data_IF_536185607132
#
_entry.id   IF_536185607132
#
_cell.length_a   1.000
_cell.length_b   1.000
_cell.length_c   1.000
_cell.angle_alpha   90.00
_cell.angle_beta   90.00
_cell.angle_gamma   90.00
#
_symmetry.space_group_name_H-M   'P 1'
#
loop_
_entity.id
_entity.type
_entity.pdbx_description
1 polymer ?
#
# COMPACT_ATOMS: atom_id res chain seq x y z
N UNK A 1 51.58 36.53 -16.93
CA UNK A 1 52.17 35.27 -15.39
C UNK A 1 51.06 34.83 -15.20
N UNK A 2 51.25 33.37 -15.01
CA UNK A 2 50.40 32.51 -14.73
C UNK A 2 49.70 31.59 -15.42
N UNK A 3 50.10 30.32 -16.46
CA UNK A 3 49.68 29.34 -16.31
C UNK A 3 48.13 28.79 -16.17
N UNK A 4 47.62 27.18 -16.81
CA UNK A 4 48.48 26.27 -16.64
C UNK A 4 47.62 25.26 -17.02
N UNK A 5 48.12 24.61 -17.88
CA UNK A 5 47.67 22.63 -18.18
C UNK A 5 46.46 22.28 -17.92
N UNK A 6 45.98 21.13 -19.30
CA UNK A 6 44.70 20.63 -19.11
C UNK A 6 44.38 19.24 -18.22
N UNK A 7 43.05 18.70 -18.69
CA UNK A 7 42.34 17.98 -18.96
C UNK A 7 42.71 16.44 -18.92
N UNK A 8 42.73 15.68 -17.42
CA UNK A 8 43.03 14.23 -17.14
C UNK A 8 41.52 13.07 -17.04
N UNK A 9 41.16 12.71 -18.34
CA UNK A 9 40.41 11.82 -17.86
C UNK A 9 40.51 10.47 -17.48
N UNK A 10 39.71 10.17 -16.44
CA UNK A 10 40.11 9.02 -15.27
C UNK A 10 38.91 7.69 -15.96
N UNK A 11 39.01 7.29 -16.68
CA UNK A 11 37.75 6.01 -16.99
C UNK A 11 37.67 5.10 -15.43
N UNK A 12 36.79 4.99 -15.14
CA UNK A 12 36.13 4.19 -13.80
C UNK A 12 35.72 2.38 -14.89
N UNK A 13 36.13 1.82 -13.99
CA UNK A 13 35.75 0.05 -14.21
C UNK A 13 34.94 -0.36 -13.73
N UNK A 14 33.63 -0.83 -14.45
CA UNK A 14 32.57 -1.28 -13.56
C UNK A 14 33.05 -2.91 -13.03
N UNK A 15 32.72 -3.80 -12.32
CA UNK A 15 32.72 -4.80 -11.90
C UNK A 15 31.59 -5.89 -12.06
N UNK A 16 31.39 -6.38 -12.78
CA UNK A 16 29.42 -6.90 -12.58
C UNK A 16 29.58 -8.25 -12.04
N UNK A 17 29.15 -8.17 -10.81
CA UNK A 17 29.13 -9.28 -10.30
C UNK A 17 27.17 -10.26 -10.03
N UNK A 18 27.18 -11.47 -11.45
CA UNK A 18 25.75 -12.41 -11.04
C UNK A 18 25.86 -13.11 -9.60
N UNK A 19 24.98 -13.45 -8.98
CA UNK A 19 24.94 -14.29 -8.47
C UNK A 19 24.47 -15.94 -9.19
N UNK A 20 25.08 -16.96 -8.91
CA UNK A 20 25.14 -18.22 -9.13
C UNK A 20 23.37 -18.86 -8.85
N UNK A 21 22.35 -19.49 -9.02
CA UNK A 21 21.75 -20.43 -8.56
C UNK A 21 22.53 -21.89 -8.46
N UNK A 22 21.95 -22.14 -7.38
CA UNK A 22 22.58 -23.49 -6.91
C UNK A 22 20.89 -24.34 -6.78
N UNK A 23 20.97 -25.63 -8.03
CA UNK A 23 19.89 -26.43 -8.32
C UNK A 23 19.75 -27.38 -6.99
N UNK A 24 19.31 -27.78 -6.10
CA UNK A 24 18.94 -29.16 -5.10
C UNK A 24 17.71 -29.41 -5.25
N UNK A 25 17.74 -30.76 -5.79
CA UNK A 25 16.36 -31.39 -5.61
C UNK A 25 16.40 -32.39 -4.08
N UNK A 26 14.70 -32.35 -4.25
CA UNK A 26 14.76 -33.22 -3.19
C UNK A 26 14.57 -34.59 -3.23
N UNK A 27 15.13 -35.97 -2.52
CA UNK A 27 15.07 -37.12 -3.01
C UNK A 27 13.82 -37.47 -1.40
N UNK A 28 12.76 -38.83 -1.28
CA UNK A 28 11.62 -38.53 -1.18
C UNK A 28 12.35 -39.59 0.56
N UNK A 29 11.90 -39.42 1.58
CA UNK A 29 12.13 -40.03 2.65
C UNK A 29 10.29 -40.52 3.48
N UNK A 30 10.10 -41.71 2.91
CA UNK A 30 9.79 -42.87 3.49
C UNK A 30 8.84 -42.66 4.80
N UNK A 31 7.35 -43.04 4.63
CA UNK A 31 6.46 -42.97 5.71
C UNK A 31 6.79 -44.21 6.89
N UNK A 32 7.07 -44.19 8.18
CA UNK A 32 6.90 -45.22 9.04
C UNK A 32 6.41 -45.24 10.16
N UNK A 33 5.16 -45.59 10.23
CA UNK A 33 4.89 -46.09 11.50
C UNK A 33 4.85 -46.20 13.29
N UNK A 34 3.86 -45.76 13.74
CA UNK A 34 4.24 -45.27 15.32
C UNK A 34 3.90 -46.51 16.25
N UNK A 35 4.71 -47.01 17.19
CA UNK A 35 4.52 -47.67 18.23
C UNK A 35 4.34 -46.70 19.24
N UNK A 36 3.50 -47.58 20.62
CA UNK A 36 2.60 -47.11 21.35
C UNK A 36 3.41 -46.47 22.53
N UNK A 37 2.44 -45.83 23.13
CA UNK A 37 2.72 -44.87 24.25
C UNK A 37 2.90 -45.67 25.66
N UNK A 38 4.27 -45.60 26.15
CA UNK A 38 4.35 -45.93 27.73
C UNK A 38 3.96 -44.73 28.83
N UNK A 39 3.36 -44.86 30.16
CA UNK A 39 2.51 -44.62 31.17
C UNK A 39 4.05 -43.59 32.15
N UNK A 40 3.31 -42.91 32.54
CA UNK A 40 4.15 -41.60 33.06
C UNK A 40 4.66 -42.19 34.74
N UNK A 41 5.92 -42.03 35.16
CA UNK A 41 5.85 -42.13 36.44
C UNK A 41 6.27 -40.20 37.47
N UNK A 42 5.53 -40.51 38.26
CA UNK A 42 5.92 -39.58 39.17
C UNK A 42 7.08 -39.02 39.99
N UNK A 43 7.01 -37.76 39.91
CA UNK A 43 8.44 -37.17 41.06
C UNK A 43 9.25 -37.58 41.20
N UNK A 44 10.19 -37.25 41.18
CA UNK A 44 11.48 -36.26 42.26
C UNK A 44 12.76 -35.54 41.22
N UNK A 45 13.24 -34.18 41.99
CA UNK A 45 13.83 -34.14 41.89
C UNK A 45 13.96 -32.34 41.78
N UNK A 46 13.63 -30.78 42.62
CA UNK A 46 13.85 -29.80 42.40
C UNK A 46 15.76 -29.66 42.28
N UNK A 47 16.06 -29.01 41.60
CA UNK A 47 17.74 -28.15 41.09
C UNK A 47 17.15 -26.62 40.79
N UNK A 48 17.62 -25.50 42.27
CA UNK A 48 17.25 -24.26 41.87
C UNK A 48 17.97 -23.57 40.40
N UNK A 49 17.66 -23.49 39.21
CA UNK A 49 18.66 -22.71 37.99
C UNK A 49 18.64 -21.84 38.68
N UNK A 50 20.11 -21.55 38.53
CA UNK A 50 20.36 -19.56 38.81
C UNK A 50 20.10 -18.85 37.57
N UNK A 51 18.93 -18.47 37.70
CA UNK A 51 18.63 -17.22 36.15
C UNK A 51 19.79 -16.29 36.66
N UNK A 52 20.55 -16.75 35.41
CA UNK A 52 21.52 -15.65 34.62
C UNK A 52 20.85 -14.58 34.12
N UNK A 53 20.41 -13.42 35.04
CA UNK A 53 20.09 -12.34 34.84
C UNK A 53 21.21 -11.40 33.61
N UNK A 54 21.49 -12.02 32.65
CA UNK A 54 22.44 -10.50 32.08
C UNK A 54 22.36 -10.59 30.06
N UNK A 55 21.26 -11.27 29.92
CA UNK A 55 21.01 -10.97 28.31
C UNK A 55 19.35 -11.24 28.40
N UNK A 56 19.07 -9.62 28.39
CA UNK A 56 17.50 -9.15 28.09
C UNK A 56 17.65 -9.02 26.51
N UNK A 57 17.68 -10.05 25.92
CA UNK A 57 17.21 -9.97 24.02
C UNK A 57 16.01 -9.22 24.58
N UNK A 58 15.66 -7.89 23.74
CA UNK A 58 14.66 -7.30 23.93
C UNK A 58 14.68 -7.57 22.58
N UNK A 59 13.20 -8.98 22.32
CA UNK A 59 12.42 -8.91 21.45
C UNK A 59 11.85 -7.72 20.86
N UNK A 60 12.02 -7.68 19.27
CA UNK A 60 10.83 -6.55 18.95
C UNK A 60 9.90 -6.70 19.06
N UNK A 61 8.55 -5.78 19.03
CA UNK A 61 7.04 -5.72 19.00
C UNK A 61 6.68 -6.80 18.29
N UNK A 62 6.27 -7.99 18.51
CA UNK A 62 5.59 -9.05 17.93
C UNK A 62 4.43 -8.33 17.50
N UNK A 63 4.37 -7.80 16.27
CA UNK A 63 2.93 -7.36 15.55
C UNK A 63 2.25 -8.04 15.06
N UNK A 64 1.67 -9.88 15.93
CA UNK A 64 1.20 -10.99 15.13
C UNK A 64 -0.48 -10.94 15.28
N UNK A 65 -1.14 -10.12 16.08
CA UNK A 65 -2.51 -10.00 16.04
C UNK A 65 -3.91 -9.66 14.77
N UNK A 66 -2.71 -8.85 13.92
CA UNK A 66 -3.16 -8.45 12.86
C UNK A 66 -2.95 -9.25 11.46
N UNK A 67 -1.77 -9.96 11.33
CA UNK A 67 -1.30 -10.69 10.51
C UNK A 67 -2.19 -11.98 10.42
N UNK A 68 -2.33 -12.70 11.68
CA UNK A 68 -2.47 -13.70 11.61
C UNK A 68 -4.19 -13.53 10.87
N UNK A 69 -4.91 -12.76 11.30
CA UNK A 69 -6.85 -12.45 10.71
C UNK A 69 -6.02 -11.67 9.52
N UNK A 70 -5.46 -11.22 9.25
CA UNK A 70 -5.61 -10.59 7.87
C UNK A 70 -5.54 -11.96 6.97
N UNK A 71 -4.53 -12.65 7.17
CA UNK A 71 -4.42 -14.12 6.33
C UNK A 71 -5.05 -15.33 6.54
N UNK A 72 -6.02 -15.66 7.33
CA UNK A 72 -7.35 -16.23 7.71
C UNK A 72 -8.72 -15.40 6.75
N UNK A 73 -8.73 -14.37 6.94
CA UNK A 73 -9.85 -13.58 5.56
C UNK A 73 -9.47 -13.56 4.02
N UNK A 74 -8.17 -13.76 3.73
CA UNK A 74 -7.23 -13.50 2.54
C UNK A 74 -7.15 -15.36 2.01
N UNK A 75 -7.72 -16.27 2.81
CA UNK A 75 -7.89 -17.70 2.76
C UNK A 75 -8.85 -17.96 2.55
N UNK A 76 -10.08 -16.88 2.76
CA UNK A 76 -11.53 -17.37 2.04
C UNK A 76 -11.85 -16.67 0.44
N UNK A 77 -10.73 -17.45 -0.39
CA UNK A 77 -10.85 -17.23 -1.72
C UNK A 77 -11.58 -18.63 -2.32
N UNK A 78 -12.80 -18.14 -2.39
CA UNK A 78 -13.58 -18.94 -3.48
C UNK A 78 -13.11 -18.76 -4.81
N UNK A 79 -12.53 -20.09 -5.67
CA UNK A 79 -12.67 -19.70 -7.34
C UNK A 79 -13.85 -18.87 -7.38
N UNK A 80 -13.72 -17.50 -7.45
CA UNK A 80 -15.14 -16.40 -8.15
C UNK A 80 -14.33 -16.03 -9.17
N UNK A 81 -15.03 -16.14 -10.34
CA UNK A 81 -14.68 -15.68 -11.49
C UNK A 81 -13.85 -13.69 -11.47
N UNK A 82 -13.72 -13.65 -10.18
CA UNK A 82 -13.29 -11.99 -9.90
C UNK A 82 -12.25 -12.43 -9.81
N UNK A 83 -11.33 -10.69 -10.80
CA UNK A 83 -9.97 -10.38 -10.87
C UNK A 83 -9.83 -9.09 -9.55
N UNK A 84 -8.64 -9.43 -8.83
CA UNK A 84 -8.34 -8.62 -7.92
C UNK A 84 -6.71 -8.30 -7.59
N UNK A 85 -6.72 -6.91 -7.89
CA UNK A 85 -5.31 -5.77 -7.78
C UNK A 85 -5.08 -5.54 -6.22
N UNK A 86 -4.02 -5.88 -5.83
CA UNK A 86 -3.47 -5.34 -4.63
C UNK A 86 -2.62 -4.45 -5.03
N UNK A 87 -2.59 -2.83 -4.72
CA UNK A 87 -2.34 -2.03 -4.46
C UNK A 87 -1.77 -1.66 -2.90
N UNK A 88 0.23 -1.69 -2.74
CA UNK A 88 0.20 -1.65 -1.96
C UNK A 88 1.48 -0.04 -1.33
N UNK A 89 1.30 0.15 -0.28
CA UNK A 89 2.26 1.52 -0.43
C UNK A 89 4.08 2.04 -1.52
N UNK A 90 4.64 0.55 -1.76
CA UNK A 90 5.19 0.68 -2.55
C UNK A 90 5.14 0.84 -4.15
N UNK A 91 3.85 0.38 -4.54
CA UNK A 91 3.33 0.58 -5.54
C UNK A 91 2.57 2.34 -5.63
N UNK A 92 2.22 2.68 -4.50
CA UNK A 92 2.03 3.78 -4.41
C UNK A 92 2.92 4.94 -4.56
N UNK A 93 4.17 4.40 -3.64
CA UNK A 93 5.75 5.30 -3.98
C UNK A 93 6.21 5.20 -5.38
N UNK A 94 5.82 4.50 -6.00
CA UNK A 94 6.19 3.75 -7.93
C UNK A 94 5.55 4.85 -8.56
N UNK A 95 4.55 5.15 -8.28
CA UNK A 95 3.76 6.68 -9.08
C UNK A 95 4.22 7.75 -9.50
N UNK A 96 4.26 8.73 -10.73
CA UNK A 96 4.99 9.67 -10.90
C UNK A 96 4.57 10.48 -9.63
N UNK A 97 3.82 10.68 -9.33
CA UNK A 97 3.60 11.64 -7.87
C UNK A 97 3.10 10.81 -6.49
N UNK A 98 3.40 9.83 -6.31
CA UNK A 98 3.77 9.46 -5.41
C UNK A 98 2.30 9.08 -4.68
N UNK A 99 2.57 9.57 -3.55
CA UNK A 99 1.80 9.99 -2.03
C UNK A 99 0.79 10.92 -2.38
N UNK A 100 1.12 12.01 -3.75
CA UNK A 100 0.26 13.13 -3.46
C UNK A 100 -0.83 12.91 -4.79
N UNK A 101 -0.81 11.57 -5.96
CA UNK A 101 -1.63 11.62 -6.38
C UNK A 101 -2.60 11.40 -5.91
N UNK A 102 -3.71 11.52 -6.65
CA UNK A 102 -5.47 10.90 -6.50
C UNK A 102 -5.52 9.79 -6.37
N UNK A 103 -6.66 8.92 -5.79
CA UNK A 103 -7.60 8.10 -5.76
C UNK A 103 -7.11 6.91 -7.01
N UNK A 104 -7.67 7.85 -7.95
CA UNK A 104 -8.07 7.17 -9.49
C UNK A 104 -7.05 7.04 -10.38
N UNK A 105 -5.76 7.50 -10.22
CA UNK A 105 -4.29 7.34 -10.85
C UNK A 105 -3.86 6.01 -10.05
N UNK A 106 -3.94 5.37 -9.15
CA UNK A 106 -3.69 4.60 -8.74
C UNK A 106 -4.65 3.10 -9.19
N UNK A 107 -5.90 3.33 -9.11
CA UNK A 107 -7.31 2.14 -9.59
C UNK A 107 -6.53 2.19 -11.36
N UNK A 108 -6.33 3.20 -12.33
CA UNK A 108 -5.83 3.08 -13.24
C UNK A 108 -4.96 2.25 -13.84
N UNK A 109 -3.94 1.91 -13.29
CA UNK A 109 -3.47 1.35 -13.43
C UNK A 109 -3.47 -0.20 -13.33
N UNK A 110 -4.93 -0.43 -12.92
CA UNK A 110 -5.37 -1.57 -13.02
C UNK A 110 -6.26 -2.54 -14.45
N UNK A 111 -5.49 -3.36 -15.35
CA UNK A 111 -6.22 -3.30 -16.15
C UNK A 111 -7.66 -3.56 -16.63
N UNK A 112 -8.02 -2.78 -17.69
CA UNK A 112 -9.41 -2.36 -17.99
C UNK A 112 -9.99 -1.71 -16.92
N UNK A 113 -9.39 -0.72 -16.87
CA UNK A 113 -9.61 0.36 -16.24
C UNK A 113 -9.26 1.72 -17.12
N UNK A 114 -10.15 2.42 -17.34
CA UNK A 114 -9.76 3.80 -18.00
C UNK A 114 -10.45 5.22 -17.77
N UNK A 115 -10.40 5.71 -17.85
CA UNK A 115 -11.09 7.43 -17.31
C UNK A 115 -11.51 8.04 -18.65
N UNK A 116 -12.76 8.84 -18.27
CA UNK A 116 -13.32 9.62 -19.04
C UNK A 116 -12.70 11.24 -18.91
N UNK A 117 -12.81 12.29 -19.60
CA UNK A 117 -12.74 13.44 -19.26
C UNK A 117 -13.34 14.36 -17.99
N UNK A 118 -14.50 13.68 -17.43
CA UNK A 118 -14.90 13.44 -16.49
C UNK A 118 -14.43 13.43 -14.85
N UNK A 119 -13.01 12.75 -15.17
CA UNK A 119 -12.17 12.22 -13.75
C UNK A 119 -12.98 10.67 -13.85
N UNK A 120 -14.38 10.32 -14.13
CA UNK A 120 -14.85 9.21 -13.86
C UNK A 120 -14.08 7.60 -14.59
N UNK A 121 -14.56 7.14 -13.43
CA UNK A 121 -13.54 5.49 -13.65
C UNK A 121 -14.44 4.57 -14.36
N UNK A 122 -14.18 3.67 -15.93
CA UNK A 122 -15.31 2.83 -16.35
C UNK A 122 -14.01 1.35 -16.29
N UNK A 123 -14.70 0.57 -15.61
CA UNK A 123 -14.13 -0.72 -15.55
C UNK A 123 -14.71 -1.54 -16.61
N UNK A 124 -14.22 -2.52 -16.99
CA UNK A 124 -14.62 -3.47 -18.39
C UNK A 124 -15.97 -2.51 -19.19
N UNK A 125 -15.66 -1.37 -19.37
CA UNK A 125 -16.50 -0.83 -20.12
C UNK A 125 -18.02 -0.08 -19.36
N UNK A 126 -18.16 -0.16 -17.98
CA UNK A 126 -18.70 -0.23 -17.22
C UNK A 126 -18.50 1.07 -16.49
N UNK A 127 -19.75 2.56 -16.29
CA UNK A 127 -19.75 3.98 -16.53
C UNK A 127 -19.76 4.24 -14.97
N UNK A 128 -19.00 4.49 -13.84
CA UNK A 128 -18.49 5.14 -12.79
C UNK A 128 -19.67 4.43 -11.87
N UNK A 129 -19.23 2.53 -12.01
CA UNK A 129 -20.19 1.48 -11.55
C UNK A 129 -19.03 0.93 -10.47
N UNK A 130 -18.54 1.74 -9.25
CA UNK A 130 -17.75 0.86 -8.15
C UNK A 130 -18.11 1.45 -7.02
N UNK A 131 -18.19 0.36 -6.55
CA UNK A 131 -18.32 0.47 -4.72
C UNK A 131 -16.70 1.21 -3.93
N UNK A 132 -16.68 1.95 -3.67
CA UNK A 132 -15.62 2.61 -2.28
C UNK A 132 -15.98 2.10 -1.42
N UNK A 133 -15.26 1.28 -0.40
CA UNK A 133 -15.17 0.56 0.83
C UNK A 133 -13.90 1.44 1.48
N UNK A 134 -14.16 2.13 3.04
CA UNK A 134 -12.77 2.21 3.72
C UNK A 134 -12.93 1.39 4.87
N UNK A 135 -11.71 0.93 5.29
CA UNK A 135 -12.03 -0.16 6.16
C UNK A 135 -12.77 -1.43 6.34
N UNK A 136 -13.80 -1.83 4.73
CA UNK A 136 -14.12 -2.55 4.82
C UNK A 136 -16.39 -2.38 5.03
N UNK A 137 -16.03 -0.61 4.95
CA UNK A 137 -17.41 -0.28 5.46
C UNK A 137 -17.59 0.83 4.23
N UNK A 138 -18.99 0.23 3.61
CA UNK A 138 -19.20 1.43 2.39
C UNK A 138 -19.54 2.21 2.39
N UNK A 139 -19.05 3.44 1.83
CA UNK A 139 -18.79 4.94 1.22
C UNK A 139 -20.46 5.29 0.88
N UNK A 140 -21.40 5.52 0.73
CA UNK A 140 -22.81 5.64 -0.22
C UNK A 140 -22.48 6.85 -0.83
N UNK A 141 -21.61 6.70 -2.21
CA UNK A 141 -21.81 7.97 -3.08
C UNK A 141 -22.03 8.48 -3.07
N UNK A 142 -23.06 9.90 -2.42
CA UNK A 142 -24.31 10.81 -3.00
C UNK A 142 -24.19 11.55 -3.91
N UNK A 143 -22.60 12.06 -4.83
CA UNK A 143 -22.15 12.56 -5.79
C UNK A 143 -21.33 12.10 -6.19
N UNK A 144 -21.41 12.30 -7.85
CA UNK A 144 -20.42 11.63 -8.63
C UNK A 144 -18.77 12.10 -8.37
N UNK A 145 -18.12 12.09 -8.07
CA UNK A 145 -16.50 11.95 -8.11
C UNK A 145 -16.17 12.16 -7.01
N UNK A 146 -16.49 11.40 -5.83
CA UNK A 146 -16.15 11.25 -4.38
C UNK A 146 -14.35 10.80 -4.67
N UNK A 147 -13.87 9.69 -5.15
CA UNK A 147 -12.78 9.14 -5.07
C UNK A 147 -11.76 10.43 -5.65
N UNK A 148 -12.05 11.67 -6.61
CA UNK A 148 -11.28 12.30 -6.37
C UNK A 148 -10.88 13.26 -5.57
N UNK A 149 -11.15 13.68 -4.54
CA UNK A 149 -11.41 14.19 -3.35
C UNK A 149 -10.56 13.47 -2.49
N UNK A 150 -10.08 12.14 -2.93
CA UNK A 150 -9.23 11.22 -1.59
C UNK A 150 -7.84 11.14 -2.48
N UNK A 151 -7.21 11.46 -1.71
CA UNK A 151 -5.18 11.40 -1.70
C UNK A 151 -4.84 9.85 -1.53
N UNK A 152 -4.03 9.51 -1.89
CA UNK A 152 -3.48 8.15 -1.84
C UNK A 152 -2.36 8.07 -0.44
N UNK A 153 -2.45 9.56 0.35
CA UNK A 153 -1.44 9.25 1.48
C UNK A 153 -1.92 8.76 2.43
N UNK A 154 -3.33 8.75 2.81
CA UNK A 154 -3.73 8.40 3.77
C UNK A 154 -3.80 6.87 3.78
N UNK A 155 -3.91 6.32 2.61
CA UNK A 155 -3.88 4.97 1.83
C UNK A 155 -2.99 3.84 2.38
N UNK A 156 -2.97 2.86 2.94
CA UNK A 156 -2.24 1.74 3.60
C UNK A 156 -1.95 0.82 2.27
N UNK A 157 -2.86 0.62 1.82
CA UNK A 157 -3.19 -0.36 0.97
C UNK A 157 -4.59 -0.77 0.30
N UNK A 158 -4.78 -0.64 -1.14
CA UNK A 158 -6.16 -1.04 -1.99
C UNK A 158 -6.23 -1.94 -2.50
N UNK A 159 -7.29 -3.10 -1.94
CA UNK A 159 -7.51 -4.15 -2.72
C UNK A 159 -8.77 -3.97 -3.90
N UNK A 160 -8.56 -3.60 -5.21
CA UNK A 160 -9.63 -3.58 -6.49
C UNK A 160 -10.45 -4.64 -6.80
N UNK A 161 -11.17 -5.32 -6.68
CA UNK A 161 -11.72 -6.12 -7.29
C UNK A 161 -13.05 -5.90 -8.30
N UNK A 162 -13.02 -6.72 -9.50
CA UNK A 162 -13.57 -6.39 -10.69
C UNK A 162 -13.92 -8.09 -11.74
N UNK A 163 -15.16 -7.44 -11.94
CA UNK A 163 -15.56 -9.13 -13.23
C UNK A 163 -16.61 -9.32 -11.69
N UNK A 164 -16.54 -11.07 -12.38
CA UNK A 164 -17.61 -11.93 -11.02
C UNK A 164 -17.90 -11.45 -10.16
N UNK A 165 -18.19 -10.04 -9.75
CA UNK A 165 -18.34 -10.04 -8.08
C UNK A 165 -19.15 -10.92 -7.06
N UNK A 166 -18.59 -11.27 -5.61
CA UNK A 166 -19.57 -11.92 -4.93
C UNK A 166 -20.55 -11.28 -4.43
N UNK A 167 -21.79 -12.25 -4.43
CA UNK A 167 -23.49 -11.89 -3.82
C UNK A 167 -23.62 -10.65 -2.80
N UNK A 168 -22.34 -10.94 -2.04
CA UNK A 168 -22.02 -9.92 -0.58
C UNK A 168 -21.95 -8.48 -1.70
N UNK A 169 -21.38 -7.99 -2.39
CA UNK A 169 -21.40 -7.08 -3.14
C UNK A 169 -22.49 -7.08 -4.26
N UNK A 170 -23.77 -6.38 -3.94
CA UNK A 170 -24.56 -5.85 -4.45
C UNK A 170 -24.89 -4.52 -5.07
N UNK A 171 -24.45 -3.42 -4.87
CA UNK A 171 -24.51 -1.92 -5.08
C UNK A 171 -24.42 -1.74 -6.18
N UNK A 172 -22.89 -2.23 -6.56
CA UNK A 172 -22.37 -2.04 -8.18
C UNK A 172 -21.57 -2.99 -8.51
N UNK A 173 -21.63 -3.27 -10.02
CA UNK A 173 -21.12 -4.42 -10.39
C UNK A 173 -20.01 -4.03 -11.10
N UNK A 174 -19.79 -2.95 -11.47
CA UNK A 174 -18.15 -3.12 -12.46
C UNK A 174 -16.99 -3.14 -11.25
N UNK A 175 -17.05 -2.77 -10.19
CA UNK A 175 -15.73 -3.40 -9.21
C UNK A 175 -15.74 -2.83 -7.29
N UNK A 176 -15.58 -2.94 -6.90
CA UNK A 176 -15.25 -2.67 -5.62
C UNK A 176 -13.60 -2.35 -5.17
N UNK A 177 -13.49 -0.90 -4.64
CA UNK A 177 -12.60 0.12 -4.23
C UNK A 177 -12.45 -0.51 -2.33
N UNK A 178 -12.00 -1.52 -2.27
CA UNK A 178 -11.70 -1.12 -0.94
C UNK A 178 -9.92 -1.03 0.08
N UNK A 179 -10.62 0.23 0.16
CA UNK A 179 -9.23 0.88 0.92
C UNK A 179 -9.00 0.70 2.22
N UNK A 180 -7.55 0.75 2.89
CA UNK A 180 -7.50 0.07 4.04
C UNK A 180 -6.41 1.24 4.60
N UNK A 181 -6.45 1.90 5.01
CA UNK A 181 -6.18 3.50 6.09
C UNK A 181 -5.10 3.02 6.75
N UNK A 182 -4.13 3.93 6.71
CA UNK A 182 -2.86 4.05 7.41
C UNK A 182 -3.46 3.69 9.19
N UNK A 183 -2.62 3.49 9.68
CA UNK A 183 -2.69 3.37 11.38
C UNK A 183 -1.33 3.69 11.71
N UNK A 184 -1.38 4.20 13.50
CA UNK A 184 -0.42 4.92 13.91
C UNK A 184 0.60 3.72 14.54
N UNK A 185 -0.08 2.48 14.39
CA UNK A 185 1.29 1.61 15.21
C UNK A 185 2.06 0.89 13.65
N UNK A 186 1.86 0.99 12.75
CA UNK A 186 2.39 0.80 11.70
C UNK A 186 3.02 1.91 10.91
N UNK A 187 2.62 3.08 11.09
CA UNK A 187 3.56 4.16 10.82
C UNK A 187 4.79 4.45 11.62
N UNK A 188 4.62 4.01 12.98
CA UNK A 188 5.26 4.34 14.05
C UNK A 188 5.26 5.82 14.29
N UNK A 189 5.74 6.16 15.70
CA UNK A 189 5.76 7.40 16.49
C UNK A 189 6.37 8.46 15.86
N UNK A 190 5.89 9.42 15.03
CA UNK A 190 6.95 10.12 13.81
C UNK A 190 5.87 11.29 12.88
N UNK A 191 6.45 12.17 12.68
CA UNK A 191 5.96 12.73 11.17
C UNK A 191 6.49 13.09 9.74
N UNK A 192 6.02 13.33 8.98
CA UNK A 192 6.79 13.29 7.83
C UNK A 192 5.95 14.96 7.72
N UNK A 193 6.94 15.56 6.33
CA UNK A 193 6.31 16.60 5.58
C UNK A 193 7.26 16.71 4.77
N UNK A 194 6.50 16.30 3.28
CA UNK A 194 6.38 16.29 2.09
C UNK A 194 5.88 17.26 1.08
N UNK A 195 6.79 18.04 0.00
CA UNK A 195 6.59 19.18 -0.85
C UNK A 195 6.56 18.83 -2.00
N UNK A 196 5.12 18.34 -2.99
CA UNK A 196 5.25 18.63 -4.66
C UNK A 196 4.41 19.50 -5.16
N UNK A 197 5.76 19.91 -6.04
CA UNK A 197 5.57 21.23 -7.12
C UNK A 197 5.69 20.64 -8.33
N UNK A 198 5.34 21.55 -9.50
CA UNK A 198 5.19 20.82 -10.72
C UNK A 198 5.09 21.74 -11.96
N UNK A 199 4.64 21.58 -13.31
CA UNK A 199 4.15 22.00 -14.05
C UNK A 199 2.17 23.38 -13.50
N UNK A 200 1.74 23.70 -14.66
CA UNK A 200 0.32 24.48 -14.36
C UNK A 200 0.28 25.08 -12.71
N UNK A 201 1.79 26.07 -12.61
CA UNK A 201 1.50 26.49 -10.57
C UNK A 201 0.89 25.04 -9.54
N UNK A 202 1.28 23.99 -10.03
CA UNK A 202 1.33 23.08 -8.82
C UNK A 202 1.69 22.88 -7.97
N UNK A 203 1.83 23.23 -6.75
CA UNK A 203 1.96 23.40 -5.18
C UNK A 203 1.14 22.91 -4.11
N UNK A 204 2.08 21.74 -3.85
CA UNK A 204 1.19 20.76 -2.67
C UNK A 204 2.30 20.53 -1.61
N UNK A 205 1.98 21.14 -0.62
CA UNK A 205 2.53 20.62 0.77
C UNK A 205 1.39 19.75 1.62
N UNK A 206 2.32 18.79 2.91
CA UNK A 206 1.63 17.60 3.07
C UNK A 206 2.30 17.52 4.16
N UNK A 207 1.82 16.95 5.16
CA UNK A 207 2.26 16.86 6.12
C UNK A 207 1.27 15.62 6.54
N UNK A 208 1.84 14.49 7.47
CA UNK A 208 1.71 13.22 8.23
C UNK A 208 2.30 13.19 9.61
N UNK A 209 1.66 12.97 10.43
CA UNK A 209 1.70 12.47 12.21
C UNK A 209 1.04 11.06 12.47
N UNK A 210 1.50 10.09 12.61
CA UNK A 210 1.29 9.14 12.99
C UNK A 210 2.11 8.68 14.61
N UNK A 211 1.46 8.01 15.48
CA UNK A 211 1.96 7.26 16.80
C UNK A 211 0.84 6.32 17.32
N UNK A 212 1.36 5.46 17.98
CA UNK A 212 1.34 5.12 18.97
C UNK A 212 1.48 5.13 20.62
N UNK A 213 0.17 5.33 21.71
CA UNK A 213 0.57 5.75 23.06
C UNK A 213 -0.17 4.41 23.81
N UNK A 214 0.64 3.86 24.38
CA UNK A 214 -0.16 2.82 25.47
C UNK A 214 -1.26 1.60 24.86
N UNK A 215 -2.74 2.50 25.01
CA UNK A 215 -3.45 1.28 24.26
C UNK A 215 -4.35 2.36 22.57
N UNK A 216 -3.52 3.58 22.48
CA UNK A 216 -4.46 4.30 21.83
C UNK A 216 -3.36 4.76 20.97
N UNK A 217 -3.97 4.43 19.42
CA UNK A 217 -3.73 4.59 17.84
C UNK A 217 -4.08 5.88 17.23
N UNK A 218 -3.43 6.39 17.03
CA UNK A 218 -4.00 7.97 16.10
C UNK A 218 -2.87 8.03 15.07
N UNK A 219 -3.68 8.24 13.63
CA UNK A 219 -2.52 8.86 12.26
C UNK A 219 -3.25 10.28 12.09
N UNK A 220 -2.75 10.75 11.76
CA UNK A 220 -3.52 12.07 11.35
C UNK A 220 -2.43 12.44 9.77
N UNK A 221 -3.40 13.16 8.81
CA UNK A 221 -2.70 13.84 7.12
C UNK A 221 -3.24 15.12 6.76
N UNK A 222 -2.83 15.68 6.28
CA UNK A 222 -2.70 17.13 5.78
C UNK A 222 -2.78 17.37 4.31
N UNK A 223 -3.14 17.63 3.80
CA UNK A 223 -2.80 18.04 2.17
C UNK A 223 -3.45 19.67 2.28
N UNK A 224 -2.32 20.38 1.56
CA UNK A 224 -3.23 21.38 0.68
C UNK A 224 -2.47 21.46 -1.00
N UNK A 225 -3.27 21.85 -1.99
CA UNK A 225 -3.12 21.23 -3.12
C UNK A 225 -3.48 23.12 -3.88
N UNK A 226 -2.85 23.61 -4.59
CA UNK A 226 -2.50 24.66 -5.32
C UNK A 226 -2.18 24.03 -6.65
N UNK A 227 -3.06 24.64 -7.68
CA UNK A 227 -3.11 24.29 -9.56
C UNK A 227 -3.79 25.42 -10.33
N UNK A 228 -3.18 25.51 -11.82
CA UNK A 228 -4.31 26.25 -12.59
C UNK A 228 -4.48 25.24 -13.30
N UNK A 229 -4.87 24.49 -13.11
CA UNK A 229 -5.36 23.53 -14.12
C UNK A 229 -6.88 22.72 -13.24
N UNK A 230 -8.13 23.51 -13.98
CA UNK A 230 -9.30 22.83 -13.60
C UNK A 230 -9.39 21.61 -14.22
N UNK A 231 -10.79 21.81 -14.91
CA UNK A 231 -11.15 20.71 -16.15
C UNK A 231 -10.36 21.05 -17.58
N UNK A 232 -10.00 19.99 -17.84
CA UNK A 232 -9.56 20.00 -19.22
C UNK A 232 -10.16 20.86 -20.24
N UNK A 233 -9.03 21.64 -21.04
CA UNK A 233 -9.42 22.40 -21.89
C UNK A 233 -9.95 22.13 -23.06
N UNK A 234 -10.99 21.99 -23.89
CA UNK A 234 -10.82 21.64 -25.01
C UNK A 234 -10.32 22.38 -26.54
N UNK A 235 -9.25 23.26 -25.73
CA UNK A 235 -8.20 24.18 -26.33
C UNK A 235 -6.92 24.42 -25.99
N UNK A 236 -6.27 24.66 -26.49
CA UNK A 236 -4.60 24.25 -25.95
C UNK A 236 -4.00 25.27 -24.84
N UNK A 237 -4.86 26.57 -24.80
CA UNK A 237 -4.46 26.91 -24.23
C UNK A 237 -4.72 26.99 -22.37
N UNK A 238 -3.91 27.14 -21.49
CA UNK A 238 -4.31 27.47 -19.72
C UNK A 238 -5.62 28.44 -19.71
N UNK A 239 -6.36 28.09 -19.18
CA UNK A 239 -7.89 28.82 -19.32
C UNK A 239 -7.71 29.50 -18.05
N UNK A 240 -8.13 30.99 -17.76
CA UNK A 240 -7.60 31.98 -17.27
C UNK A 240 -8.57 31.63 -15.56
N UNK A 241 -9.70 30.87 -15.82
CA UNK A 241 -10.16 30.54 -14.56
C UNK A 241 -10.35 29.69 -13.77
N UNK A 242 -8.85 28.45 -14.12
CA UNK A 242 -8.59 27.11 -13.47
C UNK A 242 -7.69 27.18 -12.60
N UNK A 243 -7.67 28.25 -11.54
CA UNK A 243 -7.11 28.41 -10.17
C UNK A 243 -8.03 27.46 -9.15
N UNK A 244 -6.96 26.83 -8.91
CA UNK A 244 -7.61 25.39 -7.86
C UNK A 244 -6.94 25.59 -6.72
N UNK A 245 -7.91 26.12 -5.58
CA UNK A 245 -7.15 25.53 -4.09
C UNK A 245 -7.60 25.00 -2.81
N UNK A 246 -7.37 23.96 -2.41
CA UNK A 246 -8.11 22.63 -1.86
C UNK A 246 -7.32 22.21 -0.43
#
# INVERSE_FOLDING_TARGET
>A
MFNGLPLLAGILLSCLCLPAFATDSPAPSSISTMPPVPAAPAATSTQPVKANTDNTVQLGSIKVRGERLNRARAIINVETGTSSYHFDTQTIAALPEGYNAPLQDLILQAPGVAQDSFGQLHVRGDHADIQYRINGIIIPEFISGFGDTLGTRFIKKIDFLTGALPAQYGYRTAGVVNITTNDGMDYGNGGSVDLYAGSHGTFQPSVEYGGSEGQMNYYVTGTYLQSNAGIESPTPDSPIHDDTEQ
#
